data_IF_486839579564
#
_entry.id   IF_486839579564
#
_cell.length_a   1.000
_cell.length_b   1.000
_cell.length_c   1.000
_cell.angle_alpha   90.00
_cell.angle_beta   90.00
_cell.angle_gamma   90.00
#
_symmetry.space_group_name_H-M   'P 1'
#
loop_
_entity.id
_entity.type
_entity.pdbx_description
1 polymer ?
#
# COMPACT_ATOMS: atom_id res chain seq x y z
N UNK A 1 -28.73 9.05 -17.83
CA UNK A 1 -28.73 7.51 -17.21
C UNK A 1 -27.57 7.02 -16.40
N UNK A 2 -27.33 6.72 -15.47
CA UNK A 2 -26.19 6.66 -14.57
C UNK A 2 -25.05 5.54 -15.18
N UNK A 3 -23.70 5.90 -15.18
CA UNK A 3 -23.06 5.08 -15.09
C UNK A 3 -22.86 4.33 -13.99
N UNK A 4 -23.32 3.05 -13.93
CA UNK A 4 -22.63 2.25 -13.27
C UNK A 4 -20.96 1.85 -13.21
N UNK A 5 -20.72 3.06 -11.52
CA UNK A 5 -19.38 3.02 -11.38
C UNK A 5 -19.18 1.30 -10.63
N UNK A 6 -18.90 0.02 -11.66
CA UNK A 6 -18.58 -0.89 -11.25
C UNK A 6 -17.53 -1.13 -10.34
N UNK A 7 -17.98 -1.09 -9.07
CA UNK A 7 -17.32 -1.38 -7.82
C UNK A 7 -16.50 -2.50 -7.99
N UNK A 8 -15.68 -2.62 -8.93
CA UNK A 8 -14.28 -3.91 -9.14
C UNK A 8 -13.98 -3.99 -7.21
N UNK A 9 -14.44 -4.71 -7.10
CA UNK A 9 -13.52 -5.26 -5.73
C UNK A 9 -12.95 -5.95 -5.57
N UNK A 10 -11.51 -5.92 -5.37
CA UNK A 10 -10.33 -6.07 -5.41
C UNK A 10 -10.53 -7.67 -4.97
N UNK A 11 -10.39 -8.95 -5.75
CA UNK A 11 -10.28 -10.32 -5.03
C UNK A 11 -9.27 -10.45 -3.98
N UNK A 12 -9.35 -11.11 -3.38
CA UNK A 12 -8.78 -11.45 -1.73
C UNK A 12 -7.56 -11.92 -2.30
N UNK A 13 -6.69 -12.12 -3.58
CA UNK A 13 -5.50 -12.19 -4.31
C UNK A 13 -5.28 -11.25 -4.54
N UNK A 14 -5.69 -9.89 -5.13
CA UNK A 14 -5.35 -8.85 -5.08
C UNK A 14 -4.87 -7.69 -4.35
N UNK A 15 -5.16 -7.91 -3.00
CA UNK A 15 -4.58 -7.11 -2.00
C UNK A 15 -3.25 -7.18 -1.82
N UNK A 16 -2.80 -8.44 -1.86
CA UNK A 16 -1.35 -8.80 -1.36
C UNK A 16 -0.65 -7.73 -2.83
N UNK A 17 -0.77 -7.98 -4.34
CA UNK A 17 -0.64 -7.65 -5.11
C UNK A 17 -0.29 -5.91 -5.52
N UNK A 18 -1.43 -5.48 -4.93
CA UNK A 18 -1.82 -3.91 -4.72
C UNK A 18 -0.39 -3.28 -3.62
N UNK A 19 -0.56 -4.24 -2.32
CA UNK A 19 0.86 -3.90 -1.23
C UNK A 19 1.89 -4.18 -1.82
N UNK A 20 2.23 -4.99 -3.26
CA UNK A 20 3.55 -5.54 -3.26
C UNK A 20 4.19 -4.05 -4.37
N UNK A 21 2.93 -3.78 -4.81
CA UNK A 21 3.31 -2.69 -5.82
C UNK A 21 3.38 -1.20 -5.79
N UNK A 22 2.80 -0.95 -3.91
CA UNK A 22 2.55 0.49 -3.49
C UNK A 22 4.29 0.23 -2.66
N UNK A 23 4.80 -0.83 -1.65
CA UNK A 23 5.87 -0.94 -1.51
C UNK A 23 6.69 -0.98 -2.89
N UNK A 24 6.76 -1.82 -3.68
CA UNK A 24 7.65 -0.81 -4.67
C UNK A 24 8.27 0.20 -5.39
N UNK A 25 7.02 1.19 -5.40
CA UNK A 25 6.33 2.24 -5.77
C UNK A 25 7.45 3.36 -4.91
N UNK A 26 7.36 2.98 -3.47
CA UNK A 26 7.50 3.69 -2.39
C UNK A 26 9.35 3.67 -2.76
N UNK A 27 9.73 2.15 -2.71
CA UNK A 27 11.41 1.88 -2.59
C UNK A 27 11.80 2.32 -3.63
N UNK A 28 11.11 2.27 -5.32
CA UNK A 28 11.72 3.36 -6.26
C UNK A 28 11.62 4.78 -6.59
N UNK A 29 10.80 5.44 -5.41
CA UNK A 29 10.33 6.85 -5.43
C UNK A 29 11.54 7.51 -4.45
N UNK A 30 11.14 6.75 -2.85
CA UNK A 30 11.88 7.92 -1.92
C UNK A 30 13.63 7.92 -1.97
N UNK A 31 14.72 7.49 -2.84
CA UNK A 31 15.82 8.04 -2.86
C UNK A 31 15.30 9.46 -3.50
N UNK A 32 15.34 9.69 -4.34
CA UNK A 32 14.20 10.79 -5.52
C UNK A 32 13.72 12.20 -4.92
N UNK A 33 12.88 11.98 -3.25
CA UNK A 33 12.29 12.81 -3.21
C UNK A 33 13.52 13.91 -2.29
N UNK A 34 14.97 12.98 -2.03
CA UNK A 34 15.83 14.71 -1.21
C UNK A 34 17.15 14.49 -2.34
N UNK A 35 16.75 13.47 -3.43
CA UNK A 35 18.19 13.92 -4.43
C UNK A 35 18.30 15.15 -5.27
N UNK A 36 19.66 15.56 -4.98
CA UNK A 36 19.98 17.16 -5.76
C UNK A 36 20.58 16.87 -7.05
N UNK A 37 20.38 15.60 -7.72
CA UNK A 37 20.57 15.61 -9.07
C UNK A 37 19.32 15.82 -9.75
N UNK A 38 17.96 15.31 -9.94
CA UNK A 38 17.46 15.73 -10.49
C UNK A 38 16.27 17.25 -10.29
N UNK A 39 15.80 17.33 -11.38
CA UNK A 39 15.28 18.83 -11.21
C UNK A 39 13.91 18.70 -10.01
N UNK A 40 13.25 20.24 -9.30
CA UNK A 40 12.43 20.55 -8.35
C UNK A 40 11.39 19.88 -8.77
N UNK A 41 10.76 19.78 -10.14
CA UNK A 41 9.77 18.88 -10.56
C UNK A 41 9.39 17.62 -10.40
N UNK A 42 10.73 17.17 -10.81
CA UNK A 42 10.79 15.07 -10.44
C UNK A 42 10.90 14.99 -9.00
N UNK A 43 11.84 15.96 -8.28
CA UNK A 43 11.44 15.60 -7.10
C UNK A 43 9.61 15.96 -6.30
N UNK A 44 9.26 17.17 -6.76
CA UNK A 44 7.74 17.09 -6.40
C UNK A 44 6.78 15.85 -6.79
N UNK A 45 7.35 15.31 -7.91
CA UNK A 45 6.79 14.51 -8.39
C UNK A 45 7.08 13.19 -7.45
N UNK A 46 8.19 12.83 -7.40
CA UNK A 46 8.66 11.64 -6.47
C UNK A 46 7.69 11.74 -4.81
N UNK A 47 7.69 13.36 -4.14
CA UNK A 47 7.43 13.35 -2.93
C UNK A 47 6.06 13.21 -3.00
N UNK A 48 5.23 13.43 -4.10
CA UNK A 48 3.59 13.71 -4.44
C UNK A 48 3.65 11.48 -4.10
N UNK A 49 3.95 11.13 -5.32
CA UNK A 49 4.34 9.63 -5.41
C UNK A 49 3.96 8.32 -4.13
N UNK A 50 5.45 9.11 -3.71
CA UNK A 50 5.77 8.28 -1.99
C UNK A 50 4.67 8.45 -0.95
N UNK A 51 4.26 10.40 -0.62
CA UNK A 51 2.58 10.13 0.02
C UNK A 51 1.74 9.83 -0.15
N UNK A 52 1.35 9.55 -1.90
CA UNK A 52 0.07 8.90 -1.44
C UNK A 52 0.21 7.25 -1.43
N UNK A 53 1.35 6.63 -1.92
CA UNK A 53 1.43 5.32 -2.25
C UNK A 53 1.56 4.85 -0.24
N UNK A 54 2.33 5.60 0.39
CA UNK A 54 2.39 5.20 1.97
C UNK A 54 0.94 5.66 2.50
N UNK A 55 -0.24 6.28 1.80
CA UNK A 55 -1.38 6.68 2.53
C UNK A 55 -1.94 5.14 2.30
N UNK A 56 -1.74 4.93 0.75
CA UNK A 56 -2.98 4.21 0.37
C UNK A 56 -2.21 2.33 1.11
N UNK A 57 -1.13 2.36 1.41
CA UNK A 57 -0.27 1.06 1.99
C UNK A 57 -1.08 1.06 3.44
N UNK A 58 -0.99 2.13 4.17
CA UNK A 58 -1.88 2.39 5.42
C UNK A 58 -3.14 2.15 5.60
N UNK A 59 -3.97 2.51 5.05
CA UNK A 59 -5.35 2.11 4.68
C UNK A 59 -5.47 0.71 4.57
N UNK A 60 -4.47 0.11 3.77
CA UNK A 60 -4.43 -1.28 3.37
C UNK A 60 -4.47 -2.20 4.53
N UNK A 61 -2.86 -2.24 5.20
CA UNK A 61 -3.01 -2.74 6.16
C UNK A 61 -4.10 -2.39 7.15
N UNK A 62 -4.64 -1.49 7.66
CA UNK A 62 -5.77 -1.13 8.60
C UNK A 62 -7.02 -1.68 7.59
N UNK A 63 -7.03 -2.28 6.87
CA UNK A 63 -8.26 -2.69 6.58
C UNK A 63 -7.71 -4.85 6.60
N UNK A 64 -6.84 -4.99 6.71
CA UNK A 64 -6.56 -6.85 6.90
C UNK A 64 -6.37 -6.57 7.91
N UNK A 65 -7.58 -8.16 8.16
CA UNK A 65 -8.06 -8.85 9.40
C UNK A 65 -6.45 -9.19 10.36
N UNK A 66 -6.25 -8.72 11.54
CA UNK A 66 -4.91 -9.28 12.62
C UNK A 66 -5.16 -10.54 12.32
N UNK A 67 -5.05 -11.36 12.14
CA UNK A 67 -4.66 -12.59 13.26
C UNK A 67 -4.46 -12.51 14.43
N UNK A 68 -5.76 -12.35 15.42
CA UNK A 68 -5.47 -12.55 16.56
C UNK A 68 -5.12 -14.45 16.76
N UNK A 69 -4.09 -14.63 16.35
CA UNK A 69 -3.81 -16.06 16.57
C UNK A 69 -3.66 -16.04 18.07
N UNK A 70 -4.70 -16.49 19.04
CA UNK A 70 -5.44 -17.05 20.45
C UNK A 70 -4.33 -17.73 20.21
N UNK A 71 -3.45 -17.90 21.24
CA UNK A 71 -3.35 -18.46 22.68
C UNK A 71 -4.29 -20.03 22.16
N UNK A 72 -3.54 -21.16 21.66
CA UNK A 72 -3.70 -22.56 22.18
C UNK A 72 -3.29 -23.22 23.14
N UNK A 73 -4.18 -23.10 24.23
CA UNK A 73 -4.28 -23.20 25.47
C UNK A 73 -3.84 -24.77 25.38
N UNK A 74 -2.75 -25.56 25.70
CA UNK A 74 -1.83 -26.62 25.79
C UNK A 74 -2.92 -27.38 26.81
N UNK A 75 -3.96 -27.99 25.79
CA UNK A 75 -4.50 -29.45 26.57
C UNK A 75 -3.67 -30.25 26.69
N UNK A 76 -2.80 -31.02 27.26
CA UNK A 76 -2.06 -31.74 27.24
C UNK A 76 -2.59 -32.43 28.61
N UNK A 77 -3.46 -33.84 28.48
CA UNK A 77 -4.06 -34.44 29.10
C UNK A 77 -2.71 -35.89 28.87
#
# INVERSE_FOLDING_TARGET
MSAVAGSVRPAVGSSNVQQWYLQAVVRVYEPWTTSKTISSKERALAVQRVRHASHVLADLEAQMPRENSGRWTAASG
#
